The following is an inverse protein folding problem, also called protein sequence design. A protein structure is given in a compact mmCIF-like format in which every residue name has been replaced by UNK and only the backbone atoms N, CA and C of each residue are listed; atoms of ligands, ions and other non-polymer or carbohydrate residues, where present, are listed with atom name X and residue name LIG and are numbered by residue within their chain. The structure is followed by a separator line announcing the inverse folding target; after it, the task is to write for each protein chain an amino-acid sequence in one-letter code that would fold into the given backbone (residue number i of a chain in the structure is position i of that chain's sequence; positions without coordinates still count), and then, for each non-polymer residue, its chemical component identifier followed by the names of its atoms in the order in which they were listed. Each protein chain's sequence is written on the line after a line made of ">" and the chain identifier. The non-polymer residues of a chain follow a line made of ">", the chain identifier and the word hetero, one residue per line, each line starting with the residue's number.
data_IF_072506965247
#
_entry.id   IF_072506965247
#
_cell.length_a   1.000
_cell.length_b   1.000
_cell.length_c   1.000
_cell.angle_alpha   90.00
_cell.angle_beta   90.00
_cell.angle_gamma   90.00
#
_symmetry.space_group_name_H-M   'P 1'
#
loop_
_entity.id
_entity.type
_entity.pdbx_description
1 polymer ?
#
# COMPACT_ATOMS: atom_id res chain seq x y z
N UNK A 1 1.34 -11.52 12.41
CA UNK A 1 2.66 -10.13 12.55
C UNK A 1 2.14 -9.64 14.25
N UNK A 2 0.61 -9.13 13.91
CA UNK A 2 -0.18 -8.90 15.47
C UNK A 2 0.88 -9.43 17.18
N UNK A 3 0.55 -10.79 16.92
CA UNK A 3 1.37 -11.20 17.96
C UNK A 3 2.95 -10.52 18.50
N UNK A 4 3.40 -10.37 16.94
CA UNK A 4 4.75 -10.41 17.46
C UNK A 4 5.03 -8.58 17.04
N UNK A 5 4.27 -7.79 17.17
CA UNK A 5 4.46 -6.13 16.50
C UNK A 5 5.29 -5.52 17.86
N UNK A 6 4.81 -6.12 19.13
CA UNK A 6 5.87 -5.77 20.46
C UNK A 6 7.60 -5.80 19.98
N UNK A 7 7.55 -6.81 19.47
CA UNK A 7 9.30 -7.35 19.27
C UNK A 7 10.03 -6.48 17.92
N UNK A 8 8.64 -6.45 16.92
CA UNK A 8 8.80 -5.39 15.69
C UNK A 8 9.26 -3.90 16.23
N UNK A 9 8.56 -3.37 16.99
CA UNK A 9 8.85 -2.38 17.63
C UNK A 9 10.19 -1.85 18.27
N UNK A 10 10.33 -3.03 19.10
CA UNK A 10 12.01 -3.24 19.51
C UNK A 10 12.69 -3.24 18.68
N UNK A 11 12.90 -3.98 17.96
CA UNK A 11 14.00 -4.21 17.13
C UNK A 11 14.57 -3.10 16.07
N UNK A 12 13.37 -2.27 15.71
CA UNK A 12 12.84 -1.63 14.72
C UNK A 12 12.98 -0.13 14.88
N UNK A 13 13.35 0.12 16.50
CA UNK A 13 13.58 0.83 17.16
C UNK A 13 12.03 2.11 17.15
N UNK A 14 10.93 1.34 17.11
CA UNK A 14 9.80 2.32 17.45
C UNK A 14 9.36 2.77 15.51
N UNK A 15 10.22 2.07 14.65
CA UNK A 15 10.09 2.40 13.47
C UNK A 15 10.25 4.06 13.23
N UNK A 16 11.19 4.55 13.89
CA UNK A 16 11.61 5.87 13.89
C UNK A 16 12.77 5.79 12.80
N UNK A 17 11.73 6.82 11.19
CA UNK A 17 12.44 6.61 10.27
C UNK A 17 14.24 6.80 10.25
N UNK A 18 14.87 7.89 11.01
CA UNK A 18 16.55 8.96 11.39
C UNK A 18 17.09 7.12 11.80
N UNK A 19 16.38 6.48 12.58
CA UNK A 19 17.43 5.12 13.52
C UNK A 19 17.57 3.97 12.18
N UNK A 20 16.00 3.53 11.66
CA UNK A 20 16.23 3.07 11.10
C UNK A 20 16.65 2.96 9.74
N UNK A 21 17.11 3.76 9.18
CA UNK A 21 17.52 4.34 8.19
C UNK A 21 19.15 3.57 7.60
N UNK A 22 19.89 3.95 9.22
CA UNK A 22 21.37 3.43 9.63
C UNK A 22 21.24 2.04 9.74
N UNK A 23 20.42 1.31 9.37
CA UNK A 23 21.11 -0.54 10.09
C UNK A 23 21.05 -0.94 8.83
N UNK A 24 22.39 -1.17 8.72
CA UNK A 24 23.18 -1.92 7.98
C UNK A 24 22.88 -3.17 7.91
N UNK A 25 23.23 -4.39 6.90
CA UNK A 25 23.21 -5.72 6.79
C UNK A 25 23.92 -6.52 7.68
N UNK A 26 24.57 -6.21 8.62
CA UNK A 26 24.98 -6.83 9.55
C UNK A 26 24.08 -6.83 10.33
N UNK A 27 23.41 -5.80 10.66
CA UNK A 27 22.04 -5.85 12.05
C UNK A 27 20.94 -6.91 11.14
N UNK A 28 20.85 -6.00 9.83
CA UNK A 28 19.60 -6.98 9.65
C UNK A 28 20.08 -8.78 9.89
N UNK A 29 21.72 -9.21 9.31
CA UNK A 29 21.38 -10.97 9.59
C UNK A 29 21.28 -10.73 11.25
N UNK A 30 21.57 -10.11 12.09
CA UNK A 30 21.69 -10.47 13.39
C UNK A 30 19.80 -10.84 13.73
N UNK A 31 19.26 -9.73 12.99
CA UNK A 31 17.57 -9.94 13.12
C UNK A 31 17.32 -11.31 12.77
N UNK A 32 17.65 -12.11 11.85
CA UNK A 32 17.55 -13.73 11.09
C UNK A 32 18.00 -14.11 12.44
N UNK A 33 18.22 -13.86 13.51
CA UNK A 33 18.74 -14.77 14.48
C UNK A 33 17.60 -14.95 15.59
N UNK A 34 16.71 -13.47 15.83
CA UNK A 34 15.83 -13.07 16.66
C UNK A 34 14.71 -13.87 16.28
N UNK A 35 14.31 -15.08 17.18
CA UNK A 35 12.50 -15.67 16.85
C UNK A 35 11.20 -15.23 17.63
N UNK A 36 11.88 -13.91 17.87
CA UNK A 36 10.69 -12.93 18.46
C UNK A 36 10.12 -12.72 17.23
N UNK A 37 10.83 -12.59 16.32
CA UNK A 37 10.42 -11.90 14.76
C UNK A 37 9.68 -12.69 13.37
N UNK A 38 8.99 -12.36 12.19
CA UNK A 38 8.88 -13.55 11.05
C UNK A 38 10.71 -13.36 10.17
N UNK A 39 11.44 -13.86 10.70
CA UNK A 39 12.52 -14.29 9.86
C UNK A 39 12.70 -14.49 8.28
N UNK A 40 12.40 -13.35 7.24
CA UNK A 40 12.03 -13.78 6.30
C UNK A 40 13.18 -12.02 5.81
N UNK A 41 14.39 -12.46 5.12
CA UNK A 41 15.35 -11.27 5.25
C UNK A 41 14.97 -10.60 4.11
N UNK A 42 14.31 -10.93 2.87
CA UNK A 42 13.42 -9.99 1.90
C UNK A 42 12.59 -9.06 2.47
N UNK A 43 12.25 -9.08 3.64
CA UNK A 43 10.99 -8.07 4.21
C UNK A 43 11.87 -7.31 5.47
N UNK A 44 12.63 -8.48 5.92
CA UNK A 44 13.65 -7.19 6.96
C UNK A 44 14.81 -6.23 6.19
N UNK A 45 15.23 -6.19 5.20
CA UNK A 45 15.60 -5.43 4.04
C UNK A 45 14.89 -4.44 3.57
N UNK A 46 13.63 -4.59 3.22
CA UNK A 46 12.53 -3.60 2.54
C UNK A 46 12.28 -2.75 3.85
N UNK A 47 12.40 -2.69 5.33
CA UNK A 47 11.74 -1.79 6.27
C UNK A 47 13.31 -0.49 6.22
N UNK A 48 14.64 -0.39 6.51
CA UNK A 48 15.22 0.50 6.10
C UNK A 48 15.11 0.99 4.68
N UNK A 49 14.72 0.60 3.68
CA UNK A 49 14.59 1.30 2.03
C UNK A 49 13.51 2.09 2.25
N UNK A 50 12.38 1.30 3.24
CA UNK A 50 10.89 2.06 2.98
C UNK A 50 11.54 3.37 4.46
N UNK A 51 12.38 3.25 5.50
CA UNK A 51 12.43 4.30 6.35
C UNK A 51 13.22 5.71 5.31
N UNK A 52 13.89 5.01 4.12
CA UNK A 52 14.74 6.43 3.02
C UNK A 52 13.72 6.84 2.68
N UNK A 53 12.64 6.10 1.65
CA UNK A 53 11.55 6.47 0.98
C UNK A 53 11.03 7.79 1.83
N UNK A 54 10.49 7.15 3.08
CA UNK A 54 9.84 8.37 4.00
C UNK A 54 10.69 9.78 4.61
N UNK A 55 12.31 9.62 4.52
CA UNK A 55 13.19 10.59 4.24
C UNK A 55 12.93 11.37 3.52
N UNK A 56 13.23 10.82 2.55
CA UNK A 56 13.41 11.82 0.80
C UNK A 56 12.36 12.25 0.76
N UNK A 57 11.11 11.60 0.80
CA UNK A 57 9.67 12.26 0.38
C UNK A 57 9.52 13.55 1.43
N UNK A 58 9.92 13.50 2.78
CA UNK A 58 9.98 14.57 4.29
C UNK A 58 10.68 15.81 3.39
N UNK A 59 12.20 15.27 2.57
CA UNK A 59 13.09 16.22 2.32
C UNK A 59 12.20 17.35 0.98
N UNK A 60 12.11 16.40 0.38
CA UNK A 60 10.95 17.31 -0.83
C UNK A 60 9.68 17.79 -0.99
N UNK A 61 9.10 17.23 0.24
CA UNK A 61 7.69 17.78 -0.17
C UNK A 61 7.39 18.20 1.94
N UNK A 62 8.34 18.52 2.55
CA UNK A 62 8.33 18.56 3.73
C UNK A 62 7.13 17.37 4.63
N UNK A 63 6.13 16.48 4.54
CA UNK A 63 6.10 15.58 5.37
C UNK A 63 5.60 14.38 4.42
N UNK A 64 6.02 13.25 4.80
CA UNK A 64 5.29 12.12 3.77
C UNK A 64 3.73 11.63 4.41
N UNK A 65 3.40 12.32 5.62
CA UNK A 65 2.13 12.17 5.53
C UNK A 65 0.81 13.01 4.62
N UNK A 66 1.37 14.51 4.77
CA UNK A 66 1.08 15.57 3.78
C UNK A 66 0.74 14.96 2.32
N UNK A 67 2.30 14.60 2.04
CA UNK A 67 2.60 14.10 0.37
C UNK A 67 1.51 12.84 0.22
N UNK A 68 0.94 12.18 1.14
CA UNK A 68 -0.35 11.02 0.84
C UNK A 68 -1.32 11.99 0.95
N UNK A 69 -1.86 12.34 1.81
CA UNK A 69 -3.02 13.41 1.93
C UNK A 69 -3.87 14.15 0.78
N UNK A 70 -2.61 15.47 0.32
CA UNK A 70 -2.47 16.02 -0.65
C UNK A 70 -2.34 15.36 -2.56
N UNK A 71 -2.08 14.23 -2.37
CA UNK A 71 -2.23 13.21 -3.69
C UNK A 71 -3.90 13.15 -3.75
N UNK A 72 -4.17 13.44 -5.05
CA UNK A 72 -5.39 13.44 -5.63
C UNK A 72 -6.39 11.97 -5.99
N UNK A 73 -7.62 11.68 -5.44
CA UNK A 73 -8.07 10.65 -5.14
C UNK A 73 -8.40 9.69 -6.08
N UNK A 74 -9.24 10.81 -7.51
CA UNK A 74 -9.37 10.66 -9.01
C UNK A 74 -8.00 10.02 -9.41
N UNK A 75 -6.49 10.18 -9.12
CA UNK A 75 -5.86 9.45 -9.54
C UNK A 75 -4.99 8.36 -8.33
N UNK A 76 -5.65 7.79 -7.26
CA UNK A 76 -4.82 7.25 -6.66
C UNK A 76 -3.97 6.18 -6.92
N UNK A 77 -4.45 5.52 -7.93
CA UNK A 77 -3.46 4.59 -8.94
C UNK A 77 -2.20 5.27 -9.04
N UNK A 78 -2.29 6.22 -9.47
CA UNK A 78 -0.82 7.10 -9.53
C UNK A 78 -0.37 6.54 -8.27
N UNK A 79 -0.09 7.09 -6.53
CA UNK A 79 -0.06 6.88 -5.86
C UNK A 79 0.56 5.34 -5.74
N UNK A 80 -0.15 4.66 -5.93
CA UNK A 80 0.20 3.26 -5.98
C UNK A 80 1.40 2.69 -6.58
N UNK A 81 1.02 3.73 -8.14
CA UNK A 81 2.64 2.89 -8.53
C UNK A 81 3.67 4.06 -8.06
N UNK A 82 3.83 5.48 -7.32
CA UNK A 82 4.68 5.53 -7.15
C UNK A 82 4.81 4.84 -5.93
N UNK A 83 4.04 4.60 -5.14
CA UNK A 83 5.07 3.94 -3.77
C UNK A 83 5.47 2.41 -4.18
N UNK A 84 4.88 1.92 -4.61
CA UNK A 84 5.11 0.48 -5.61
C UNK A 84 6.96 0.83 -6.41
N UNK A 85 6.98 1.60 -7.30
CA UNK A 85 8.68 2.43 -7.65
C UNK A 85 9.17 2.18 -6.77
N UNK A 86 9.23 3.24 -5.58
CA UNK A 86 10.17 3.83 -4.94
C UNK A 86 9.91 3.13 -3.53
N UNK A 87 9.15 2.40 -3.40
CA UNK A 87 8.94 1.55 -2.13
C UNK A 87 9.28 0.05 -2.19
N UNK A 88 9.71 -0.69 -1.20
CA UNK A 88 10.14 -1.97 -1.30
C UNK A 88 9.07 -2.90 -0.60
N UNK A 89 8.91 -3.96 -1.16
CA UNK A 89 7.99 -4.63 -0.89
C UNK A 89 6.48 -3.97 -1.02
N UNK A 90 6.42 -3.11 -1.32
CA UNK A 90 5.16 -2.50 -1.51
C UNK A 90 4.13 -2.59 -2.97
N UNK A 91 4.61 -3.56 -3.87
CA UNK A 91 3.85 -3.76 -5.26
C UNK A 91 2.55 -4.26 -5.08
N UNK A 92 1.71 -4.83 -6.02
CA UNK A 92 0.35 -5.22 -5.75
C UNK A 92 -0.20 -4.99 -5.10
N UNK A 93 -1.29 -5.53 -4.11
CA UNK A 93 -2.48 -4.94 -3.17
C UNK A 93 -1.34 -4.38 -1.62
N UNK A 94 -0.32 -4.56 -1.74
CA UNK A 94 0.55 -4.12 -0.81
C UNK A 94 0.53 -2.04 -0.47
N UNK A 95 0.03 -1.68 -1.47
CA UNK A 95 0.04 0.11 -1.48
C UNK A 95 -0.87 0.40 -1.08
N UNK A 96 -2.77 -0.36 -2.40
CA UNK A 96 -3.69 -0.09 -2.12
C UNK A 96 -3.97 -0.07 -0.58
N UNK A 97 -3.66 -1.73 0.25
CA UNK A 97 -3.94 -1.77 1.62
C UNK A 97 -3.24 -0.77 2.63
N UNK A 98 -1.99 -0.65 2.49
CA UNK A 98 -1.10 0.08 3.31
C UNK A 98 -2.32 1.73 3.46
N UNK A 99 -2.26 2.29 2.20
CA UNK A 99 -3.47 3.33 1.89
C UNK A 99 -4.61 3.11 2.33
N UNK A 100 -5.28 2.66 2.34
CA UNK A 100 -6.73 1.96 3.39
C UNK A 100 -6.25 1.95 4.89
N UNK A 101 -5.65 1.76 5.30
CA UNK A 101 -5.25 1.16 6.52
C UNK A 101 -4.14 2.78 7.35
N UNK A 102 -3.99 3.47 6.56
CA UNK A 102 -3.86 5.24 6.93
C UNK A 102 -4.97 6.09 6.65
N UNK A 103 -6.20 5.34 6.56
CA UNK A 103 -7.14 6.46 6.13
C UNK A 103 -7.38 7.20 4.97
N UNK A 104 -6.10 6.74 3.71
CA UNK A 104 -6.58 7.52 2.69
C UNK A 104 -7.10 7.06 2.14
N UNK A 105 -8.25 7.60 1.19
CA UNK A 105 -8.89 6.87 0.52
C UNK A 105 -8.78 6.53 -0.83
N UNK A 106 -8.90 5.02 -1.02
CA UNK A 106 -8.83 4.25 -2.58
C UNK A 106 -9.65 3.15 -2.73
N UNK A 107 -9.62 2.44 -3.23
CA UNK A 107 -10.46 1.11 -3.95
C UNK A 107 -8.75 0.11 -3.51
N UNK A 108 -9.60 -1.34 -3.38
CA UNK A 108 -8.33 -2.71 -3.27
C UNK A 108 -8.81 -3.39 -4.14
N UNK A 109 -8.60 -3.79 -5.32
CA UNK A 109 -8.97 -4.82 -6.85
C UNK A 109 -8.24 -6.07 -5.67
N UNK A 110 -9.36 -6.48 -4.76
CA UNK A 110 -9.46 -7.87 -4.16
C UNK A 110 -9.56 -8.95 -5.23
N UNK A 111 -10.29 -10.33 -4.87
CA UNK A 111 -10.70 -10.94 -6.15
C UNK A 111 -12.12 -10.96 -6.34
N UNK A 112 -13.00 -10.48 -5.72
CA UNK A 112 -14.44 -10.45 -5.38
C UNK A 112 -14.48 -8.91 -6.21
N UNK A 113 -14.17 -8.08 -5.99
CA UNK A 113 -13.88 -6.76 -6.73
C UNK A 113 -13.24 -7.27 -8.09
N UNK A 114 -12.47 -7.56 -8.55
CA UNK A 114 -11.78 -7.96 -9.75
C UNK A 114 -12.97 -9.05 -10.56
N UNK A 115 -13.73 -9.41 -9.90
CA UNK A 115 -14.87 -10.89 -10.34
C UNK A 115 -16.42 -9.70 -11.06
N UNK A 116 -16.06 -8.94 -10.34
CA UNK A 116 -18.05 -8.11 -9.83
C UNK A 116 -16.99 -7.09 -11.72
N UNK A 117 -15.87 -6.74 -11.12
CA UNK A 117 -15.41 -5.93 -12.34
C UNK A 117 -15.48 -6.36 -14.00
N UNK A 118 -14.95 -7.92 -13.54
CA UNK A 118 -14.67 -8.72 -14.61
C UNK A 118 -16.41 -9.15 -15.73
N UNK A 119 -17.28 -8.95 -14.49
CA UNK A 119 -18.73 -9.87 -14.85
C UNK A 119 -18.85 -7.88 -15.50
N UNK A 120 -18.53 -7.02 -15.88
CA UNK A 120 -19.14 -5.59 -16.46
C UNK A 120 -18.07 -5.60 -17.33
N UNK A 121 -17.39 -6.10 -18.13
CA UNK A 121 -16.61 -6.75 -18.91
C UNK A 121 -15.22 -5.37 -19.35
N UNK A 122 -15.27 -4.99 -17.67
CA UNK A 122 -14.72 -3.94 -17.17
C UNK A 122 -13.03 -4.28 -17.45
N UNK A 123 -12.57 -5.76 -16.76
CA UNK A 123 -10.78 -5.95 -16.63
C UNK A 123 -10.92 -7.58 -16.27
N UNK A 124 -10.01 -8.60 -17.66
CA UNK A 124 -10.18 -9.73 -16.92
C UNK A 124 -9.41 -10.32 -16.01
N UNK A 125 -8.72 -9.72 -15.65
CA UNK A 125 -7.95 -10.11 -14.31
C UNK A 125 -7.96 -8.69 -13.21
N UNK A 126 -7.11 -9.23 -11.88
CA UNK A 126 -6.20 -8.10 -11.43
C UNK A 126 -5.57 -7.18 -11.97
N UNK A 127 -5.69 -5.87 -11.58
CA UNK A 127 -5.14 -4.68 -12.65
C UNK A 127 -3.40 -4.51 -12.11
N UNK A 128 -2.74 -4.80 -13.16
CA UNK A 128 -1.41 -4.91 -12.57
C UNK A 128 -0.50 -4.09 -13.73
N UNK A 129 -1.16 -4.05 -14.65
CA UNK A 129 -0.45 -2.89 -15.56
C UNK A 129 -1.13 -1.21 -15.58
N UNK A 130 -0.39 -0.57 -15.96
CA UNK A 130 -1.00 1.07 -15.73
C UNK A 130 -2.23 1.24 -16.41
N UNK A 131 -2.14 0.74 -17.65
CA UNK A 131 -3.65 0.73 -18.29
C UNK A 131 -4.85 0.08 -17.77
N UNK A 132 -4.77 -0.79 -17.27
CA UNK A 132 -5.93 -1.64 -16.38
C UNK A 132 -5.93 -0.92 -15.19
N UNK A 133 -5.10 -0.41 -14.52
CA UNK A 133 -5.33 0.30 -13.74
C UNK A 133 -5.85 1.77 -14.00
N UNK A 134 -5.93 2.12 -14.56
CA UNK A 134 -6.03 3.49 -15.14
C UNK A 134 -7.94 3.34 -15.44
N UNK A 135 -8.23 2.13 -16.13
CA UNK A 135 -9.64 2.32 -16.60
C UNK A 135 -10.12 1.46 -15.52
N UNK A 136 -9.95 0.92 -14.39
CA UNK A 136 -10.59 0.98 -13.08
C UNK A 136 -10.63 2.53 -12.20
N UNK A 137 -9.92 3.15 -12.22
CA UNK A 137 -9.62 4.40 -11.42
C UNK A 137 -11.13 5.02 -12.40
N UNK A 138 -10.69 4.96 -14.04
CA UNK A 138 -12.04 5.92 -14.61
C UNK A 138 -13.55 5.43 -14.27
N UNK A 139 -13.90 3.90 -13.85
CA UNK A 139 -14.44 3.61 -13.47
C UNK A 139 -14.72 4.18 -12.11
N UNK A 140 -14.10 3.48 -11.42
CA UNK A 140 -14.22 4.69 -9.76
C UNK A 140 -14.71 5.87 -9.66
N UNK A 141 -14.25 6.69 -10.48
CA UNK A 141 -13.95 7.98 -10.40
C UNK A 141 -15.70 8.69 -10.99
N UNK A 142 -15.84 7.37 -12.27
CA UNK A 142 -17.71 8.06 -12.71
C UNK A 142 -18.64 7.65 -11.36
N UNK A 143 -18.06 6.04 -10.52
CA UNK A 143 -19.61 6.50 -9.75
C UNK A 143 -19.22 6.96 -8.47
N UNK A 144 -17.64 7.62 -7.73
CA UNK A 144 -17.73 8.36 -7.33
C UNK A 144 -18.27 9.64 -7.28
N UNK A 145 -18.41 10.38 -8.39
CA UNK A 145 -19.22 11.37 -8.74
C UNK A 145 -20.61 11.38 -8.79
N UNK A 146 -21.07 9.99 -9.64
CA UNK A 146 -22.47 9.60 -9.28
C UNK A 146 -23.24 9.70 -8.13
N UNK A 147 -22.18 8.75 -7.14
CA UNK A 147 -23.01 8.50 -5.96
C UNK A 147 -22.43 9.50 -4.84
N UNK A 148 -21.72 10.41 -4.59
CA UNK A 148 -20.99 10.72 -3.88
C UNK A 148 -20.18 9.90 -2.75
N UNK A 149 -19.86 8.47 -3.12
CA UNK A 149 -19.81 7.86 -2.05
C UNK A 149 -18.02 7.74 -2.37
N UNK A 150 -17.08 7.77 -0.97
CA UNK A 150 -15.83 6.94 -0.77
C UNK A 150 -15.43 6.57 -1.78
N UNK A 151 -14.41 5.78 -2.51
CA UNK A 151 -13.47 4.96 -3.35
C UNK A 151 -13.60 3.88 -2.53
N UNK A 152 -13.35 3.75 -1.44
CA UNK A 152 -13.56 2.76 0.08
C UNK A 152 -14.74 2.13 0.01
N UNK A 153 -15.45 2.74 0.26
CA UNK A 153 -17.10 1.90 0.16
C UNK A 153 -17.44 1.84 -1.42
N UNK A 154 -17.45 2.26 -2.59
CA UNK A 154 -17.61 1.86 -3.49
C UNK A 154 -16.98 0.51 -3.87
N UNK A 155 -15.55 0.54 -3.39
CA UNK A 155 -14.90 -0.97 -3.28
C UNK A 155 -15.68 -2.15 -2.51
N UNK A 156 -15.96 -1.82 -1.29
CA UNK A 156 -16.86 -2.69 -0.44
C UNK A 156 -18.01 -3.00 -1.00
N UNK A 157 -18.54 -2.02 -0.92
CA UNK A 157 -20.39 -2.37 -2.03
C UNK A 157 -20.08 -3.44 -3.48
N UNK A 158 -19.13 -3.31 -4.10
CA UNK A 158 -18.73 -3.87 -5.11
C UNK A 158 -18.27 -5.07 -4.99
N UNK A 159 -17.40 -5.50 -3.85
CA UNK A 159 -17.21 -6.93 -3.53
C UNK A 159 -18.17 -8.02 -2.65
N UNK A 160 -19.50 -6.99 -2.38
CA UNK A 160 -20.33 -7.73 -2.17
C UNK A 160 -21.79 -8.19 -2.74
N UNK A 161 -21.52 -8.01 -4.21
CA UNK A 161 -22.02 -7.89 -5.15
C UNK A 161 -22.24 -9.31 -6.21
N UNK A 162 -20.78 -9.85 -5.72
CA UNK A 162 -20.42 -11.57 -6.08
C UNK A 162 -20.59 -12.21 -5.23
N UNK A 163 -21.50 -13.17 -5.90
CA UNK A 163 -21.99 -14.82 -4.80
C UNK A 163 -20.82 -15.51 -5.08
N UNK A 164 -20.95 -16.15 -4.10
CA UNK A 164 -19.47 -17.23 -3.96
C UNK A 164 -20.43 -19.07 -4.14
#
# INVERSE_FOLDING_TARGET
>A
VDAKWPAFEEVFFRFDPEKVVLMGADHLERLMQDARIIRHLGKLKSVPRNAQLILDIEQEHGSFGKFIAEWPVDNITGLWQYIAKHGNQMGGLSAPRFLRMIGKDTFIPTWDVVAALNAQDIVDRVPSSKRDQAIVQDVFNQWHAESGRPMCQLSAMLAFTVNH
#
